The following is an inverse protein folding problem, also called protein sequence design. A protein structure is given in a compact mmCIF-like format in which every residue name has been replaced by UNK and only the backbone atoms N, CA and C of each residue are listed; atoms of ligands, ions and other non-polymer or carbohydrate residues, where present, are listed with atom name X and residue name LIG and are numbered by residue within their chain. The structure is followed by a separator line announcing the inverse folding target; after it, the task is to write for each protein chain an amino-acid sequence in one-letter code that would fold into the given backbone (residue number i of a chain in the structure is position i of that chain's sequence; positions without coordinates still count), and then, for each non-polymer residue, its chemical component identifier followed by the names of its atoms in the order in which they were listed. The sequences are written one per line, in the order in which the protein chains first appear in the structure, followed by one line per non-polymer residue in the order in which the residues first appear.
data_IF_462794490828
#
_entry.id   IF_462794490828
#
_cell.length_a   1.000
_cell.length_b   1.000
_cell.length_c   1.000
_cell.angle_alpha   90.00
_cell.angle_beta   90.00
_cell.angle_gamma   90.00
#
_symmetry.space_group_name_H-M   'P 1'
#
loop_
_entity.id
_entity.type
_entity.pdbx_description
1 polymer ?
#
# COMPACT_ATOMS: atom_id res chain seq x y z
N UNK A 1 59.02 -5.32 82.86
CA UNK A 1 60.03 -5.92 81.22
C UNK A 1 58.88 -5.92 80.40
N UNK A 2 58.56 -4.80 79.53
CA UNK A 2 57.58 -4.19 78.44
C UNK A 2 58.15 -4.96 77.24
N UNK A 3 57.69 -5.26 76.22
CA UNK A 3 58.37 -5.58 74.78
C UNK A 3 56.83 -4.92 74.52
N UNK A 4 57.32 -3.90 73.54
CA UNK A 4 55.78 -3.16 72.80
C UNK A 4 56.17 -3.98 71.30
N UNK A 5 54.95 -4.55 70.82
CA UNK A 5 54.68 -4.58 69.64
C UNK A 5 54.17 -3.91 68.74
N UNK A 6 55.24 -3.05 67.99
CA UNK A 6 54.73 -2.27 66.93
C UNK A 6 54.18 -3.13 65.47
N UNK A 7 52.74 -3.13 65.47
CA UNK A 7 52.43 -3.60 64.41
C UNK A 7 52.56 -2.87 63.04
N UNK A 8 52.75 -3.10 62.16
CA UNK A 8 52.90 -1.95 60.98
C UNK A 8 51.82 -1.60 59.55
N UNK A 9 50.83 -1.05 60.39
CA UNK A 9 50.08 -0.59 59.34
C UNK A 9 49.90 -0.14 58.12
N UNK A 10 51.14 0.42 57.73
CA UNK A 10 51.09 0.79 56.37
C UNK A 10 51.47 -0.44 55.29
N UNK A 11 50.88 -1.72 55.17
CA UNK A 11 51.38 -2.33 54.00
C UNK A 11 49.27 -2.78 53.97
N UNK A 12 48.35 -2.44 54.95
CA UNK A 12 46.80 -2.83 54.27
C UNK A 12 46.47 -2.10 53.67
N UNK A 13 46.74 -0.49 54.21
CA UNK A 13 46.21 0.64 53.03
C UNK A 13 46.91 0.72 51.57
N UNK A 14 47.78 0.24 51.28
CA UNK A 14 48.02 -0.19 49.67
C UNK A 14 47.63 -1.03 48.99
N UNK A 15 47.57 -1.89 49.60
CA UNK A 15 46.33 -3.70 48.90
C UNK A 15 45.12 -2.57 48.93
N UNK A 16 44.58 -2.18 49.75
CA UNK A 16 42.93 -1.82 49.32
C UNK A 16 42.99 -0.41 48.61
N UNK A 17 44.19 0.29 48.03
CA UNK A 17 43.96 1.52 46.84
C UNK A 17 44.32 0.61 45.82
N UNK A 18 44.45 0.18 45.43
CA UNK A 18 45.12 -1.37 43.91
C UNK A 18 43.46 -1.78 43.44
N UNK A 19 42.98 -1.98 44.60
CA UNK A 19 41.53 -2.62 44.03
C UNK A 19 40.43 -2.11 43.83
N UNK A 20 40.70 -0.63 43.75
CA UNK A 20 39.77 0.47 43.24
C UNK A 20 39.76 1.45 41.76
N UNK A 21 40.78 1.10 41.19
CA UNK A 21 41.13 1.32 39.70
C UNK A 21 40.66 0.20 38.70
N UNK A 22 39.61 -0.91 39.15
CA UNK A 22 39.36 -1.58 37.91
C UNK A 22 38.14 -0.93 37.21
N UNK A 23 37.88 0.17 36.83
CA UNK A 23 36.72 0.30 36.46
C UNK A 23 36.20 -0.27 35.47
N UNK A 24 35.78 -0.80 35.20
CA UNK A 24 34.84 -2.02 34.11
C UNK A 24 34.34 -0.94 33.55
N UNK A 25 35.30 -0.54 32.11
CA UNK A 25 34.74 0.28 31.55
C UNK A 25 34.05 -0.82 30.02
N UNK A 26 32.26 -1.22 30.95
CA UNK A 26 31.64 -1.77 29.87
C UNK A 26 31.29 -0.72 28.42
N UNK A 27 31.79 -1.40 27.49
CA UNK A 27 31.21 -0.65 26.12
C UNK A 27 29.82 -0.59 26.53
N UNK A 28 29.30 0.70 26.59
CA UNK A 28 27.53 1.17 26.47
C UNK A 28 27.67 0.68 24.66
N UNK A 29 27.40 -0.88 24.48
CA UNK A 29 26.51 -1.31 23.69
C UNK A 29 25.55 -0.54 23.56
N UNK A 30 25.41 0.96 22.55
CA UNK A 30 24.22 1.64 22.11
C UNK A 30 23.43 0.56 21.44
N UNK A 31 22.72 0.11 21.42
CA UNK A 31 21.67 -0.46 20.70
C UNK A 31 20.84 0.94 19.82
N UNK A 32 21.80 1.31 18.69
CA UNK A 32 20.61 2.48 18.09
C UNK A 32 19.71 1.64 17.43
N UNK A 33 18.71 2.47 18.19
CA UNK A 33 17.44 1.97 17.58
C UNK A 33 17.16 2.05 16.34
N UNK A 34 16.46 1.23 15.74
CA UNK A 34 16.33 0.72 14.67
C UNK A 34 14.87 1.73 13.35
N UNK A 35 16.47 1.96 12.44
CA UNK A 35 15.79 3.45 11.32
C UNK A 35 14.43 2.99 10.85
N UNK A 36 13.57 3.56 10.84
CA UNK A 36 12.37 3.06 10.50
C UNK A 36 11.28 3.77 9.54
N UNK A 37 11.30 3.33 8.45
CA UNK A 37 10.14 4.51 7.30
C UNK A 37 9.07 3.90 7.53
N UNK A 38 7.81 4.79 7.63
CA UNK A 38 6.98 4.46 7.83
C UNK A 38 6.11 5.05 6.43
N UNK A 39 5.14 3.78 5.90
CA UNK A 39 4.74 4.05 4.82
C UNK A 39 2.97 3.76 4.88
N UNK A 40 2.23 4.69 4.26
CA UNK A 40 0.68 3.99 4.18
C UNK A 40 0.38 3.74 2.65
N UNK A 41 -0.79 2.66 2.90
CA UNK A 41 -0.70 2.39 1.15
C UNK A 41 -2.05 1.80 1.22
N UNK A 42 -2.71 1.42 0.19
CA UNK A 42 -3.81 0.67 0.23
C UNK A 42 -4.40 -0.69 0.61
N UNK A 43 -4.99 -1.44 1.38
CA UNK A 43 -5.14 -2.69 1.72
C UNK A 43 -5.26 -3.59 -0.11
N UNK A 44 -5.51 -3.25 -1.11
CA UNK A 44 -5.30 -3.59 -2.33
C UNK A 44 -4.21 -4.05 -2.46
N UNK A 45 -3.24 -3.18 -2.38
CA UNK A 45 -1.70 -3.12 -2.63
C UNK A 45 -1.03 -3.92 -1.95
N UNK A 46 -1.07 -4.08 -0.25
CA UNK A 46 -0.61 -4.97 -0.10
C UNK A 46 -1.65 -6.04 0.09
N UNK A 47 -2.88 -6.80 -0.30
CA UNK A 47 -2.99 -7.70 -0.13
C UNK A 47 -2.87 -8.31 -1.85
N UNK A 48 -2.24 -7.93 -2.89
CA UNK A 48 -1.56 -8.29 -3.90
C UNK A 48 -0.47 -9.23 -3.39
N UNK A 49 0.59 -8.72 -2.62
CA UNK A 49 1.32 -9.71 -2.46
C UNK A 49 3.22 -8.82 -3.00
N UNK A 50 2.97 -7.64 -3.52
CA UNK A 50 3.78 -7.03 -4.34
C UNK A 50 4.88 -6.41 -2.88
N UNK A 51 4.43 -6.05 -2.08
CA UNK A 51 4.92 -5.52 -1.15
C UNK A 51 5.98 -6.40 -0.66
N UNK A 52 5.50 -7.57 -0.07
CA UNK A 52 6.44 -8.63 -0.07
C UNK A 52 7.65 -8.98 -0.45
N UNK A 53 7.69 -8.99 -1.56
CA UNK A 53 8.95 -8.57 -2.43
C UNK A 53 10.00 -7.95 -3.00
N UNK A 54 9.35 -6.23 -2.96
CA UNK A 54 9.76 -4.82 -3.23
C UNK A 54 10.61 -4.80 -2.12
N UNK A 55 9.97 -4.32 -0.85
CA UNK A 55 10.21 -3.95 0.70
C UNK A 55 11.83 -4.53 1.34
N UNK A 56 12.07 -6.36 1.37
CA UNK A 56 12.88 -6.60 1.95
C UNK A 56 14.48 -6.65 0.91
N UNK A 57 14.39 -6.28 -0.23
CA UNK A 57 15.90 -5.65 -0.84
C UNK A 57 16.43 -4.32 -0.51
N UNK A 58 15.41 -3.25 -0.30
CA UNK A 58 15.29 -1.95 0.17
C UNK A 58 15.76 -1.99 2.03
N UNK A 59 15.27 -2.53 2.90
CA UNK A 59 15.60 -2.68 4.15
C UNK A 59 17.11 -3.11 3.76
N UNK A 60 17.05 -4.13 3.58
CA UNK A 60 18.57 -4.81 3.44
C UNK A 60 19.85 -3.95 3.21
N UNK A 61 19.59 -3.54 2.29
CA UNK A 61 20.18 -2.10 1.27
C UNK A 61 20.78 -0.74 2.21
N UNK A 62 19.41 -0.64 2.96
CA UNK A 62 19.69 0.51 3.41
C UNK A 62 19.86 0.77 5.24
N UNK A 63 19.75 -0.79 5.76
CA UNK A 63 19.77 -1.17 7.19
C UNK A 63 18.75 -0.60 7.91
N UNK A 64 17.60 -0.54 7.35
CA UNK A 64 16.10 0.17 8.05
C UNK A 64 15.03 -1.16 7.80
N UNK A 65 14.10 -0.41 8.52
CA UNK A 65 12.29 -1.23 8.40
C UNK A 65 11.48 -0.09 7.75
N UNK A 66 10.54 -0.88 6.72
CA UNK A 66 9.67 -0.39 6.27
C UNK A 66 8.14 -0.66 7.11
N UNK A 67 7.81 0.19 7.85
CA UNK A 67 6.39 0.19 8.42
C UNK A 67 5.53 0.13 7.49
N UNK A 68 4.58 -0.65 7.67
CA UNK A 68 3.37 -0.24 6.23
C UNK A 68 2.22 -0.43 7.04
N UNK A 69 1.39 0.28 6.77
CA UNK A 69 -0.06 0.80 7.34
C UNK A 69 -0.72 0.95 6.02
N UNK A 70 -1.75 -0.48 5.99
CA UNK A 70 -2.68 -0.61 4.94
C UNK A 70 -3.71 -0.46 5.19
N UNK A 71 -4.50 0.82 4.67
CA UNK A 71 -6.11 1.10 5.05
C UNK A 71 -6.24 1.59 3.78
N UNK A 72 -7.77 2.14 3.61
CA UNK A 72 -8.49 2.90 2.32
C UNK A 72 -7.48 4.01 1.69
N UNK A 73 -7.72 4.59 0.63
CA UNK A 73 -7.42 5.58 -0.17
C UNK A 73 -7.03 6.82 0.58
N UNK A 74 -8.42 7.00 1.25
CA UNK A 74 -8.50 8.68 1.47
C UNK A 74 -7.89 8.22 3.18
N UNK A 75 -8.15 7.32 3.74
CA UNK A 75 -7.31 7.14 5.34
C UNK A 75 -5.88 6.86 5.26
N UNK A 76 -5.18 6.85 3.89
CA UNK A 76 -3.82 6.63 3.73
C UNK A 76 -3.07 7.91 3.81
N UNK A 77 -4.16 8.75 2.98
CA UNK A 77 -3.87 10.26 2.42
C UNK A 77 -3.64 10.89 3.55
N UNK A 78 -4.82 10.47 4.56
CA UNK A 78 -4.71 11.69 5.77
C UNK A 78 -3.95 11.07 6.70
N UNK A 79 -3.30 10.07 6.66
CA UNK A 79 -2.36 10.11 7.33
C UNK A 79 -1.13 10.69 7.36
N UNK A 80 -0.97 10.93 5.86
CA UNK A 80 -0.16 11.67 5.04
C UNK A 80 -0.80 12.81 5.64
N UNK A 81 -1.52 13.77 5.15
CA UNK A 81 -1.81 15.10 5.63
C UNK A 81 -1.64 15.28 7.26
N UNK A 82 -1.65 14.25 8.10
CA UNK A 82 -1.34 14.34 9.67
C UNK A 82 0.20 14.28 9.75
N UNK A 83 1.28 13.97 9.46
CA UNK A 83 2.58 13.62 8.94
C UNK A 83 2.43 12.38 9.88
N UNK A 84 2.06 10.85 10.17
CA UNK A 84 2.18 9.84 10.92
C UNK A 84 3.13 8.93 9.87
N UNK A 85 2.85 9.81 8.37
CA UNK A 85 3.83 8.66 7.86
C UNK A 85 4.71 9.28 7.06
N UNK A 86 5.99 8.62 6.40
CA UNK A 86 6.85 9.57 5.63
C UNK A 86 6.53 9.44 4.33
N UNK A 87 5.86 8.45 3.77
CA UNK A 87 5.85 8.31 2.63
C UNK A 87 4.23 7.21 2.53
N UNK A 88 3.71 8.04 1.33
CA UNK A 88 2.25 7.46 0.60
C UNK A 88 2.38 7.15 -0.62
N UNK A 89 1.61 5.69 -1.01
CA UNK A 89 2.00 4.57 -1.70
C UNK A 89 0.24 4.34 -2.13
N UNK A 90 -0.09 5.60 -3.12
CA UNK A 90 -2.00 4.69 -3.64
C UNK A 90 -1.60 5.09 -5.45
N UNK A 91 -3.53 4.66 -5.54
CA UNK A 91 -3.75 4.37 -6.51
C UNK A 91 -5.32 5.40 -7.00
N UNK A 92 -4.81 6.40 -7.06
CA UNK A 92 -6.22 7.51 -7.18
C UNK A 92 -5.67 8.83 -7.59
N UNK A 93 -4.95 8.87 -8.78
CA UNK A 93 -4.35 10.10 -9.34
C UNK A 93 -4.96 11.48 -9.14
N UNK A 94 -6.37 11.76 -9.36
CA UNK A 94 -7.18 13.26 -8.48
C UNK A 94 -6.84 13.30 -6.84
N UNK A 95 -7.02 12.29 -6.36
CA UNK A 95 -6.80 12.65 -4.92
C UNK A 95 -5.38 12.65 -4.26
N UNK A 96 -4.33 12.05 -5.18
CA UNK A 96 -2.79 12.42 -5.11
C UNK A 96 -2.44 13.89 -5.72
N UNK A 97 -2.70 14.34 -6.62
CA UNK A 97 -2.68 15.39 -6.97
C UNK A 97 -3.37 16.78 -6.13
N UNK A 98 -4.68 15.92 -5.59
CA UNK A 98 -4.59 17.50 -4.65
C UNK A 98 -3.68 17.22 -3.07
N UNK A 99 -3.40 15.82 -3.09
CA UNK A 99 -2.83 16.18 -1.82
C UNK A 99 -1.56 16.63 -2.36
N UNK A 100 -1.03 16.92 -3.08
CA UNK A 100 0.43 17.76 -3.52
C UNK A 100 0.02 19.02 -3.35
N UNK A 101 -1.09 19.70 -4.44
CA UNK A 101 -1.55 20.99 -4.58
C UNK A 101 -1.42 21.71 -3.19
N UNK A 102 -2.19 21.11 -1.61
CA UNK A 102 -2.44 21.27 -0.88
C UNK A 102 -1.01 21.28 0.05
N UNK A 103 0.18 20.95 -0.66
CA UNK A 103 1.50 21.46 -0.29
C UNK A 103 2.05 20.03 1.01
N UNK A 104 0.98 18.72 1.24
CA UNK A 104 0.77 18.08 2.14
C UNK A 104 2.40 16.88 1.59
N UNK A 105 2.34 16.43 0.04
CA UNK A 105 3.08 15.73 -0.38
C UNK A 105 3.96 16.67 -1.63
N UNK A 106 5.22 15.73 -1.63
CA UNK A 106 6.05 16.54 -2.55
C UNK A 106 6.66 15.21 -2.76
N UNK A 107 7.72 15.47 -4.08
CA UNK A 107 8.39 14.16 -5.03
C UNK A 107 7.75 13.15 -5.22
N UNK A 108 6.37 13.28 -5.70
CA UNK A 108 5.77 12.59 -6.36
C UNK A 108 6.19 11.89 -7.78
N UNK A 109 6.30 10.21 -8.05
CA UNK A 109 6.13 9.87 -8.68
C UNK A 109 5.62 8.76 -9.30
N UNK A 110 5.53 8.06 -10.40
CA UNK A 110 4.35 7.50 -11.06
C UNK A 110 5.82 5.77 -10.79
N UNK A 111 4.71 5.17 -10.58
CA UNK A 111 5.33 3.92 -9.79
C UNK A 111 5.09 2.58 -11.13
N UNK A 112 4.18 1.75 -11.46
CA UNK A 112 3.14 1.19 -12.22
C UNK A 112 1.49 1.86 -12.52
N UNK A 113 1.35 1.03 -13.33
CA UNK A 113 -0.17 0.60 -13.52
C UNK A 113 -0.56 -0.69 -13.16
N UNK A 114 -1.60 -1.25 -13.03
CA UNK A 114 -2.73 -2.21 -13.90
C UNK A 114 -4.12 -1.88 -13.94
N UNK A 115 -4.93 -2.40 -13.92
CA UNK A 115 -6.46 -2.21 -14.34
C UNK A 115 -7.24 -2.52 -13.37
N UNK A 116 -8.75 -1.70 -13.71
CA UNK A 116 -9.61 -2.29 -12.99
C UNK A 116 -10.76 -3.38 -14.30
N UNK A 117 -11.49 -4.57 -14.00
CA UNK A 117 -11.97 -5.36 -14.50
C UNK A 117 -13.10 -5.07 -14.04
N UNK A 118 -14.61 -5.32 -14.70
CA UNK A 118 -16.29 -5.93 -14.67
C UNK A 118 -15.80 -7.28 -14.49
N UNK A 119 -16.11 -7.55 -13.30
CA UNK A 119 -15.88 -8.89 -13.58
C UNK A 119 -17.62 -9.23 -12.85
N UNK A 120 -18.18 -10.63 -13.40
CA UNK A 120 -19.49 -11.06 -13.63
C UNK A 120 -19.90 -12.76 -13.50
N UNK A 121 -20.77 -13.36 -13.43
CA UNK A 121 -21.16 -14.60 -13.30
C UNK A 121 -21.10 -15.61 -15.08
N UNK A 122 -20.28 -16.61 -15.19
CA UNK A 122 -19.33 -16.92 -16.23
C UNK A 122 -21.05 -16.95 -17.69
N UNK A 123 -22.15 -17.27 -17.15
CA UNK A 123 -23.40 -16.77 -18.03
C UNK A 123 -23.71 -15.62 -18.48
N UNK A 124 -23.08 -14.64 -17.88
CA UNK A 124 -22.96 -13.29 -18.44
C UNK A 124 -24.75 -12.97 -19.11
N UNK A 125 -25.42 -12.73 -18.18
CA UNK A 125 -27.16 -12.28 -18.40
C UNK A 125 -26.93 -10.53 -18.56
N UNK A 126 -26.08 -9.95 -18.45
CA UNK A 126 -26.02 -8.65 -18.90
C UNK A 126 -25.13 -8.75 -20.09
N UNK A 127 -25.00 -9.23 -20.73
CA UNK A 127 -24.26 -9.75 -22.42
C UNK A 127 -22.91 -8.63 -22.61
N UNK A 128 -22.65 -8.41 -20.71
CA UNK A 128 -21.26 -7.35 -20.90
C UNK A 128 -19.78 -7.95 -21.29
N UNK A 129 -20.02 -9.20 -21.95
CA UNK A 129 -18.53 -9.52 -22.61
C UNK A 129 -18.59 -9.14 -24.09
N UNK A 130 -19.76 -8.77 -24.61
CA UNK A 130 -19.82 -8.53 -25.99
C UNK A 130 -19.87 -6.94 -26.41
N UNK A 131 -20.03 -5.82 -25.07
CA UNK A 131 -19.49 -4.47 -25.00
C UNK A 131 -18.18 -4.32 -25.64
N UNK A 132 -18.51 -3.01 -26.69
CA UNK A 132 -17.30 -2.16 -27.28
C UNK A 132 -16.50 -1.56 -26.73
N UNK A 133 -17.26 -0.46 -25.89
CA UNK A 133 -16.50 0.43 -24.58
C UNK A 133 -17.22 0.42 -23.38
N UNK A 134 -16.78 1.70 -22.66
CA UNK A 134 -17.38 1.79 -21.40
C UNK A 134 -18.77 2.07 -21.50
N UNK A 135 -19.16 2.56 -22.33
CA UNK A 135 -20.54 3.24 -22.26
C UNK A 135 -21.74 2.40 -22.42
N UNK A 136 -21.42 0.90 -23.41
CA UNK A 136 -22.09 0.10 -23.92
C UNK A 136 -22.30 -0.76 -22.42
N UNK A 137 -20.83 -1.03 -21.96
CA UNK A 137 -20.59 -1.96 -20.76
C UNK A 137 -21.48 -1.46 -19.60
N UNK A 138 -21.55 0.03 -19.23
CA UNK A 138 -22.32 0.31 -17.81
C UNK A 138 -23.71 0.24 -18.31
N UNK A 139 -24.25 0.92 -19.74
CA UNK A 139 -25.40 0.74 -19.83
C UNK A 139 -26.00 -0.46 -20.16
N UNK A 140 -25.35 -1.68 -20.36
CA UNK A 140 -25.82 -3.07 -20.37
C UNK A 140 -25.98 -3.39 -19.04
N UNK A 141 -25.64 -2.74 -17.51
CA UNK A 141 -25.60 -3.01 -15.97
C UNK A 141 -26.99 -2.28 -15.73
N UNK A 142 -26.98 -1.29 -16.51
CA UNK A 142 -27.95 -0.03 -15.69
C UNK A 142 -29.80 -0.85 -15.93
N UNK A 143 -29.66 -1.54 -17.11
CA UNK A 143 -30.73 -2.36 -17.38
C UNK A 143 -31.03 -3.31 -16.30
N UNK A 144 -30.56 -3.34 -15.22
CA UNK A 144 -30.89 -3.81 -13.91
C UNK A 144 -31.24 -5.12 -14.11
N UNK A 145 -31.00 -6.02 -14.62
CA UNK A 145 -31.50 -7.14 -15.24
C UNK A 145 -30.50 -8.10 -14.27
N UNK A 146 -29.09 -7.76 -13.32
CA UNK A 146 -28.35 -8.43 -12.99
C UNK A 146 -27.99 -7.33 -11.86
N UNK A 147 -27.85 -7.75 -10.40
CA UNK A 147 -27.27 -6.76 -9.53
C UNK A 147 -25.94 -6.89 -10.22
N UNK A 148 -25.59 -5.19 -9.58
CA UNK A 148 -24.23 -4.92 -9.44
C UNK A 148 -23.81 -4.44 -8.16
N UNK A 149 -22.73 -5.28 -7.54
CA UNK A 149 -22.46 -5.15 -6.05
C UNK A 149 -21.32 -3.88 -5.59
N UNK A 150 -21.68 -2.63 -5.37
CA UNK A 150 -20.71 -1.53 -5.12
C UNK A 150 -19.58 -1.99 -3.85
N UNK A 151 -18.47 -1.42 -3.97
CA UNK A 151 -17.58 -1.07 -2.69
C UNK A 151 -18.60 -0.36 -1.49
N UNK A 152 -19.17 0.46 -2.21
CA UNK A 152 -19.78 1.54 -1.06
C UNK A 152 -19.15 1.88 -0.23
N UNK A 153 -17.39 1.86 0.06
CA UNK A 153 -16.73 2.06 0.98
C UNK A 153 -15.94 3.75 1.26
N UNK A 154 -15.79 4.47 -0.12
CA UNK A 154 -14.97 5.42 -0.15
C UNK A 154 -13.77 5.39 -0.56
N UNK A 155 -13.40 3.95 -0.93
CA UNK A 155 -12.14 3.23 -1.55
C UNK A 155 -11.66 4.34 -2.69
N UNK A 156 -11.11 3.76 -3.36
CA UNK A 156 -9.73 3.99 -4.79
C UNK A 156 -11.15 2.98 -5.65
N UNK A 157 -11.45 2.11 -5.54
CA UNK A 157 -12.01 0.96 -6.47
C UNK A 157 -13.80 1.98 -6.65
N UNK A 158 -14.18 2.15 -5.14
CA UNK A 158 -15.49 2.97 -5.18
C UNK A 158 -16.11 4.22 -5.81
N UNK A 159 -14.44 5.32 -5.93
CA UNK A 159 -13.96 6.71 -6.53
C UNK A 159 -14.10 5.77 -7.64
N UNK A 160 -13.32 4.91 -8.29
CA UNK A 160 -13.27 4.45 -9.88
C UNK A 160 -14.81 4.40 -10.05
N UNK A 161 -15.17 3.39 -9.34
CA UNK A 161 -16.77 3.04 -10.12
C UNK A 161 -17.55 4.56 -10.32
N UNK A 162 -17.81 5.19 -9.27
CA UNK A 162 -18.69 6.70 -9.44
C UNK A 162 -18.18 7.38 -10.61
N UNK A 163 -16.51 7.34 -11.15
CA UNK A 163 -16.17 7.88 -12.01
C UNK A 163 -16.55 7.45 -13.07
N UNK A 164 -16.47 6.11 -13.52
CA UNK A 164 -17.30 4.97 -14.38
C UNK A 164 -18.46 5.79 -14.74
N UNK A 165 -19.57 5.31 -13.33
CA UNK A 165 -20.77 5.53 -14.34
C UNK A 165 -21.31 6.77 -14.58
N UNK A 166 -20.63 7.55 -14.04
CA UNK A 166 -20.80 9.83 -14.54
C UNK A 166 -20.05 9.47 -15.81
N UNK A 167 -18.96 8.95 -16.24
CA UNK A 167 -18.55 9.31 -17.14
C UNK A 167 -19.57 8.44 -18.49
N UNK A 168 -20.04 7.42 -18.26
CA UNK A 168 -21.14 6.75 -18.87
C UNK A 168 -22.53 7.56 -19.40
N UNK A 169 -22.82 8.59 -18.36
CA UNK A 169 -23.97 9.37 -18.14
C UNK A 169 -25.03 8.74 -17.09
N UNK A 170 -24.67 7.80 -16.39
CA UNK A 170 -25.81 6.89 -15.63
C UNK A 170 -25.31 7.35 -14.33
N UNK A 171 -26.73 7.73 -13.31
CA UNK A 171 -26.96 7.51 -12.03
C UNK A 171 -26.95 6.45 -11.52
N UNK A 172 -26.28 5.28 -10.98
CA UNK A 172 -26.91 3.96 -10.67
C UNK A 172 -28.12 4.17 -9.11
N UNK A 173 -28.91 3.70 -9.27
CA UNK A 173 -30.12 3.30 -7.92
C UNK A 173 -31.25 2.11 -8.53
N UNK A 174 -31.68 1.80 -7.03
CA UNK A 174 -32.51 0.95 -7.11
C UNK A 174 -31.75 -0.05 -7.18
N UNK A 175 -32.80 -1.70 -6.72
CA UNK A 175 -32.85 -2.53 -6.38
C UNK A 175 -31.39 -3.90 -7.21
N UNK A 176 -30.99 -3.22 -8.12
CA UNK A 176 -29.77 -4.16 -9.06
C UNK A 176 -28.68 -3.32 -8.51
N UNK A 177 -28.43 -2.17 -7.98
CA UNK A 177 -27.32 -1.28 -7.55
C UNK A 177 -27.33 -1.73 -5.79
N UNK A 178 -26.26 -2.36 -5.48
CA UNK A 178 -25.92 -3.09 -4.08
C UNK A 178 -24.89 -2.51 -3.53
N UNK A 179 -24.62 -1.47 -2.77
CA UNK A 179 -24.01 -1.22 -2.02
C UNK A 179 -23.67 -1.93 -0.63
N UNK A 180 -22.63 -2.76 -0.64
CA UNK A 180 -21.67 -3.20 0.10
C UNK A 180 -21.31 -2.68 1.61
N UNK A 181 -20.35 -1.56 1.31
CA UNK A 181 -19.44 -1.00 2.23
C UNK A 181 -18.51 -1.98 2.94
N UNK A 182 -18.28 -2.70 2.11
CA UNK A 182 -17.23 -3.77 2.37
C UNK A 182 -16.01 -3.35 1.77
N UNK A 183 -14.54 -4.28 2.39
CA UNK A 183 -13.46 -4.31 1.28
C UNK A 183 -13.68 -5.45 -0.04
N UNK A 184 -12.68 -5.62 -0.98
CA UNK A 184 -12.76 -5.93 -2.65
C UNK A 184 -13.35 -7.37 -2.04
N UNK A 185 -12.72 -7.63 -1.25
CA UNK A 185 -12.92 -9.60 -1.21
C UNK A 185 -14.05 -9.60 -0.97
N UNK A 186 -14.90 -9.04 0.20
CA UNK A 186 -16.62 -9.51 0.69
C UNK A 186 -17.36 -9.24 -0.51
N UNK A 187 -17.04 -8.06 -1.20
CA UNK A 187 -17.71 -7.69 -2.33
C UNK A 187 -17.50 -8.60 -3.41
N UNK A 188 -16.33 -9.52 -4.16
CA UNK A 188 -16.29 -10.68 -4.96
C UNK A 188 -17.23 -11.59 -4.34
N UNK A 189 -17.55 -12.46 -3.10
CA UNK A 189 -17.93 -12.93 -2.63
C UNK A 189 -19.69 -12.83 -2.81
N UNK A 190 -19.91 -11.73 -2.08
CA UNK A 190 -21.08 -11.24 -2.41
C UNK A 190 -21.53 -11.16 -3.58
N UNK A 191 -21.09 -10.72 -4.70
CA UNK A 191 -21.35 -10.76 -6.36
C UNK A 191 -21.61 -12.06 -6.84
N UNK A 192 -20.71 -13.22 -6.44
CA UNK A 192 -20.64 -14.19 -6.88
C UNK A 192 -21.82 -15.05 -6.22
N UNK A 193 -22.49 -14.69 -4.91
CA UNK A 193 -23.47 -15.18 -4.26
C UNK A 193 -24.57 -14.97 -5.03
N UNK A 194 -24.77 -13.85 -5.28
CA UNK A 194 -26.08 -12.89 -6.05
C UNK A 194 -25.70 -13.47 -7.57
N UNK A 195 -24.73 -13.89 -8.39
CA UNK A 195 -24.33 -13.89 -9.64
C UNK A 195 -24.82 -12.73 -10.07
N UNK A 196 -24.30 -11.31 -9.49
CA UNK A 196 -24.39 -10.49 -9.92
C UNK A 196 -22.87 -9.96 -10.29
N UNK A 197 -22.67 -8.45 -10.99
CA UNK A 197 -21.31 -8.11 -11.33
C UNK A 197 -20.86 -7.05 -10.27
N UNK A 198 -19.78 -6.68 -10.40
CA UNK A 198 -18.43 -5.62 -9.28
C UNK A 198 -17.51 -5.34 -10.37
N UNK A 199 -17.31 -4.35 -10.04
CA UNK A 199 -15.68 -3.52 -10.31
C UNK A 199 -14.49 -4.32 -9.33
N UNK A 200 -13.74 -4.15 -10.24
CA UNK A 200 -12.24 -4.84 -8.95
C UNK A 200 -11.57 -4.19 -9.71
N UNK A 201 -10.12 -4.15 -9.17
CA UNK A 201 -8.60 -3.88 -9.34
C UNK A 201 -8.65 -5.44 -9.71
N UNK A 202 -7.69 -6.02 -10.51
CA UNK A 202 -7.50 -7.08 -11.29
C UNK A 202 -6.27 -7.59 -10.27
N UNK A 203 -5.36 -6.90 -9.15
CA UNK A 203 -4.64 -7.63 -8.74
C UNK A 203 -5.37 -8.36 -7.29
N UNK A 204 -6.52 -7.75 -7.16
CA UNK A 204 -7.20 -8.24 -6.15
C UNK A 204 -8.24 -10.11 -6.53
N UNK A 205 -8.91 -9.29 -7.69
CA UNK A 205 -9.71 -10.50 -8.73
C UNK A 205 -8.54 -11.69 -8.63
N UNK A 206 -7.50 -11.71 -9.34
CA UNK A 206 -6.52 -12.66 -9.52
C UNK A 206 -6.20 -13.45 -8.03
N UNK A 207 -5.78 -12.14 -6.97
CA UNK A 207 -5.36 -12.51 -5.96
C UNK A 207 -6.43 -14.08 -4.79
N UNK A 208 -7.55 -13.38 -5.52
CA UNK A 208 -8.81 -14.14 -4.92
C UNK A 208 -9.50 -15.22 -5.77
N UNK A 209 -8.54 -15.40 -6.78
CA UNK A 209 -9.43 -16.69 -7.80
C UNK A 209 -9.36 -18.29 -7.20
N UNK A 210 -10.06 -18.76 -7.36
CA UNK A 210 -10.18 -20.21 -6.92
C UNK A 210 -11.44 -20.05 -5.73
N UNK A 211 -11.71 -19.03 -5.13
CA UNK A 211 -12.35 -18.45 -4.28
C UNK A 211 -13.92 -18.48 -4.66
N UNK A 212 -13.76 -17.80 -5.95
CA UNK A 212 -15.24 -17.34 -6.44
C UNK A 212 -15.53 -18.24 -7.84
N UNK A 213 -16.71 -18.38 -8.34
CA UNK A 213 -16.84 -18.37 -9.99
C UNK A 213 -17.51 -17.51 -10.61
N UNK A 214 -16.17 -15.80 -10.71
CA UNK A 214 -16.53 -14.89 -11.37
C UNK A 214 -15.54 -15.21 -12.26
N UNK A 215 -16.03 -14.45 -13.93
CA UNK A 215 -15.22 -14.39 -14.77
C UNK A 215 -14.82 -12.67 -14.82
N UNK A 216 -13.97 -12.53 -15.93
CA UNK A 216 -13.74 -11.03 -16.42
C UNK A 216 -14.25 -10.68 -17.31
N UNK A 217 -15.52 -10.09 -17.48
CA UNK A 217 -16.56 -10.20 -18.53
C UNK A 217 -16.03 -8.65 -19.26
N UNK A 218 -15.45 -7.83 -18.65
CA UNK A 218 -15.03 -6.69 -19.42
C UNK A 218 -13.73 -5.81 -19.10
N UNK A 219 -12.93 -5.80 -20.09
CA UNK A 219 -10.96 -5.03 -19.65
C UNK A 219 -10.90 -4.53 -20.98
N UNK A 220 -9.95 -4.15 -20.60
CA UNK A 220 -9.18 -3.09 -21.86
C UNK A 220 -9.53 -2.02 -22.18
N UNK A 221 -10.80 -1.30 -21.81
CA UNK A 221 -11.07 0.23 -21.61
C UNK A 221 -10.04 1.24 -20.99
N UNK A 222 -9.61 2.38 -21.64
CA UNK A 222 -8.23 2.93 -21.19
C UNK A 222 -9.14 3.83 -20.25
N UNK A 223 -10.39 3.98 -19.86
CA UNK A 223 -11.05 4.44 -18.16
C UNK A 223 -10.43 3.59 -17.43
N UNK A 224 -10.50 2.23 -17.66
CA UNK A 224 -10.38 1.13 -16.74
C UNK A 224 -8.86 1.25 -16.28
N UNK A 225 -7.83 2.05 -16.53
CA UNK A 225 -6.66 1.81 -16.21
C UNK A 225 -6.34 2.60 -14.57
N UNK A 226 -5.72 2.14 -14.02
CA UNK A 226 -5.11 2.02 -12.39
C UNK A 226 -4.07 2.29 -11.87
N UNK A 227 -3.46 3.69 -12.41
CA UNK A 227 -1.69 4.17 -12.14
C UNK A 227 -2.07 4.55 -10.43
N UNK A 228 -0.72 4.11 -9.79
CA UNK A 228 0.05 4.27 -8.99
C UNK A 228 0.81 5.02 -8.44
N UNK A 229 0.53 6.21 -7.69
CA UNK A 229 1.85 7.04 -7.42
C UNK A 229 2.32 6.96 -5.63
N UNK A 230 3.59 7.21 -5.66
CA UNK A 230 4.33 7.28 -4.21
C UNK A 230 4.35 8.59 -4.61
N UNK A 231 4.70 9.01 -2.99
CA UNK A 231 4.72 10.64 -2.70
C UNK A 231 5.70 10.77 -1.57
N UNK A 232 6.17 11.50 -1.42
CA UNK A 232 6.77 11.84 -0.06
C UNK A 232 6.04 12.92 1.20
N UNK A 233 5.34 12.48 2.30
CA UNK A 233 5.17 13.83 2.88
C UNK A 233 6.12 14.68 2.84
N UNK A 234 5.66 15.95 2.77
CA UNK A 234 6.23 17.43 2.95
C UNK A 234 6.83 17.94 3.84
N UNK A 235 8.30 17.74 4.09
CA UNK A 235 9.06 17.96 5.26
C UNK A 235 9.09 19.62 5.58
N UNK A 236 8.18 20.51 4.98
CA UNK A 236 7.94 22.54 5.10
C UNK A 236 6.78 21.99 5.77
N UNK A 237 6.00 21.00 6.07
CA UNK A 237 4.35 20.87 6.81
C UNK A 237 4.81 20.02 8.17
N UNK A 238 5.53 18.71 7.74
CA UNK A 238 5.93 18.03 8.79
C UNK A 238 7.31 17.62 8.80
N UNK A 239 8.27 18.69 9.88
CA UNK A 239 9.46 18.44 9.72
C UNK A 239 9.90 17.19 10.57
N UNK A 240 8.71 16.37 11.22
CA UNK A 240 9.52 14.86 11.88
C UNK A 240 9.21 14.00 10.66
N UNK A 241 9.22 13.97 9.61
CA UNK A 241 8.59 13.26 8.29
C UNK A 241 10.04 13.31 8.05
N UNK A 242 10.84 11.74 7.95
CA UNK A 242 12.05 11.31 7.29
C UNK A 242 12.60 11.40 5.93
N UNK A 243 12.02 13.05 5.65
CA UNK A 243 12.06 12.94 3.79
C UNK A 243 13.04 12.78 3.15
N UNK A 244 14.43 12.36 3.49
CA UNK A 244 15.88 12.23 3.04
C UNK A 244 15.74 10.06 2.79
N UNK A 245 15.22 10.06 3.97
CA UNK A 245 14.78 8.45 3.91
C UNK A 245 13.48 7.80 2.84
N UNK A 246 12.78 8.68 2.96
CA UNK A 246 11.60 8.62 2.41
C UNK A 246 11.41 8.78 0.54
N UNK A 247 12.12 10.01 0.15
CA UNK A 247 12.86 10.01 -1.08
C UNK A 247 14.17 8.56 -1.66
N UNK A 248 15.11 7.95 -0.90
CA UNK A 248 15.85 6.94 -1.07
C UNK A 248 14.30 5.55 -1.06
N UNK A 249 13.45 5.51 -0.65
CA UNK A 249 12.66 4.51 -1.08
C UNK A 249 12.09 4.84 -2.41
N UNK A 250 11.55 5.97 -2.63
CA UNK A 250 11.15 6.29 -4.02
C UNK A 250 11.93 6.25 -5.11
N UNK A 251 12.80 6.25 -5.44
CA UNK A 251 13.78 6.89 -5.58
C UNK A 251 14.40 4.92 -6.24
N UNK A 252 14.20 4.11 -5.33
CA UNK A 252 14.71 2.27 -5.44
C UNK A 252 13.23 2.02 -5.92
N UNK A 253 12.09 2.59 -6.05
CA UNK A 253 10.75 1.95 -6.46
C UNK A 253 10.82 2.16 -7.63
N UNK A 254 11.08 3.79 -8.00
CA UNK A 254 11.14 4.11 -9.31
C UNK A 254 12.48 3.55 -9.98
N UNK A 255 13.48 3.29 -9.59
CA UNK A 255 14.76 2.93 -10.03
C UNK A 255 14.60 1.70 -10.79
N UNK A 256 15.87 0.75 -11.56
CA UNK A 256 15.72 -0.08 -12.16
C UNK A 256 15.62 -1.63 -11.12
N UNK A 257 16.32 -1.52 -9.70
CA UNK A 257 15.93 -2.89 -9.25
C UNK A 257 14.19 -2.92 -8.75
N UNK A 258 13.43 -2.09 -8.22
CA UNK A 258 12.07 -1.70 -8.06
C UNK A 258 11.66 -1.95 -9.13
N UNK A 259 11.99 -1.86 -10.02
CA UNK A 259 11.14 -1.43 -11.67
C UNK A 259 10.91 -3.03 -12.11
N UNK A 260 12.25 -3.77 -12.29
CA UNK A 260 12.43 -5.20 -12.31
C UNK A 260 11.57 -5.97 -11.67
N UNK A 261 11.49 -5.82 -10.21
CA UNK A 261 10.96 -6.66 -9.52
C UNK A 261 9.22 -6.50 -9.71
N UNK A 262 8.94 -5.20 -10.03
CA UNK A 262 7.57 -5.11 -10.40
C UNK A 262 7.22 -5.65 -11.63
N UNK A 263 8.22 -5.65 -12.83
CA UNK A 263 7.66 -6.12 -13.87
C UNK A 263 7.70 -7.85 -13.75
N UNK A 264 8.38 -8.25 -13.12
CA UNK A 264 8.66 -9.59 -12.84
C UNK A 264 7.75 -10.36 -11.75
N UNK A 265 6.78 -9.86 -10.93
CA UNK A 265 6.06 -10.02 -10.09
C UNK A 265 4.59 -10.29 -10.72
N UNK A 266 4.58 -11.90 -10.13
CA UNK A 266 3.68 -12.68 -10.82
C UNK A 266 2.56 -13.23 -9.19
N UNK A 267 1.49 -13.25 -9.78
CA UNK A 267 0.28 -13.61 -9.02
C UNK A 267 -0.41 -15.06 -9.64
N UNK A 268 -0.57 -16.23 -9.27
CA UNK A 268 -1.19 -17.50 -9.79
C UNK A 268 -0.24 -17.64 -11.24
N UNK A 269 0.90 -17.34 -11.72
CA UNK A 269 1.55 -17.56 -12.77
C UNK A 269 1.02 -16.08 -13.85
N UNK A 270 -0.21 -15.30 -13.32
CA UNK A 270 -0.26 -14.25 -14.74
C UNK A 270 0.37 -12.92 -13.50
N UNK A 271 0.89 -11.77 -14.94
CA UNK A 271 1.19 -10.38 -14.21
C UNK A 271 0.70 -9.55 -14.05
N UNK A 272 0.51 -9.19 -12.85
CA UNK A 272 -0.31 -7.97 -11.97
C UNK A 272 0.35 -6.40 -12.53
N UNK A 273 1.35 -6.29 -12.41
CA UNK A 273 1.43 -4.62 -12.32
C UNK A 273 2.58 -4.38 -13.13
N UNK A 274 2.66 -3.63 -14.13
CA UNK A 274 3.40 -2.89 -15.25
C UNK A 274 4.09 -1.77 -14.92
N UNK A 275 4.89 -1.72 -14.89
CA UNK A 275 5.78 -0.67 -14.62
C UNK A 275 5.94 0.72 -15.62
N UNK A 276 6.22 1.94 -14.84
CA UNK A 276 5.76 2.95 -15.18
C UNK A 276 6.99 3.97 -15.47
N UNK A 277 7.74 3.83 -14.40
CA UNK A 277 8.84 4.88 -14.20
C UNK A 277 10.28 4.52 -14.99
N UNK A 278 10.23 3.50 -15.72
CA UNK A 278 11.64 3.29 -16.52
C UNK A 278 10.80 2.46 -17.78
N UNK A 279 11.13 2.88 -19.07
CA UNK A 279 10.33 2.69 -20.22
C UNK A 279 11.26 1.63 -20.34
#
# INVERSE_FOLDING_TARGET
MDLFWKGDHTMKTKLLSLLMAALIVVPSISLAAETRLRMSTTTSTENSGLLAELIPPFEKAEGVKVDVIAVGTGKALQLGRNGDVDVVFVHARSAEDKFVDEGYGTYRKDVMHNDFVIVGPPQDPAGLASAKDLSSAMAALAKGEATFVSRGDDSGTHKKEKLLWKTAGIAPSGGWYAEAGQGMGAVLTIADEKRGYALSDRGTFIAYGGKVDLKVLFEGDQSLANPYGIIAVNPEKHPQARFGLAKAFIDYVVGEQGQKIIRGFRKNGQQLFYPDAIK
#
